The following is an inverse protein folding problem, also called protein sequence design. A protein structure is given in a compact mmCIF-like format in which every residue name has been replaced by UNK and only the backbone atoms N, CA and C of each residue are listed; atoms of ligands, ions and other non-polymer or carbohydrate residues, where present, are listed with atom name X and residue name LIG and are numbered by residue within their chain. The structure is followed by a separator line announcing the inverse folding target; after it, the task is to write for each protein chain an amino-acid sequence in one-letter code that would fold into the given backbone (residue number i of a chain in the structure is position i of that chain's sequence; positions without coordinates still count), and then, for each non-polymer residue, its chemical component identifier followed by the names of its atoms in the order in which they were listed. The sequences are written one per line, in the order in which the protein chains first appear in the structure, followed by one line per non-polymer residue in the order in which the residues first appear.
data_IF_231241340542
#
_entry.id   IF_231241340542
#
_cell.length_a   1.000
_cell.length_b   1.000
_cell.length_c   1.000
_cell.angle_alpha   90.00
_cell.angle_beta   90.00
_cell.angle_gamma   90.00
#
_symmetry.space_group_name_H-M   'P 1'
#
loop_
_entity.id
_entity.type
_entity.pdbx_description
1 polymer ?
#
# COMPACT_ATOMS: atom_id res chain seq x y z
N UNK A 1 5.50 19.29 -21.27
CA UNK A 1 5.15 17.87 -21.47
C UNK A 1 3.57 18.20 -20.92
N UNK A 2 2.51 17.27 -21.92
CA UNK A 2 1.03 17.81 -21.28
C UNK A 2 1.11 17.19 -19.45
N UNK A 3 0.22 18.30 -19.06
CA UNK A 3 0.40 17.99 -17.46
C UNK A 3 -0.37 16.30 -17.57
N UNK A 4 -1.49 15.61 -18.61
CA UNK A 4 -1.92 14.66 -18.50
C UNK A 4 -0.48 13.77 -18.20
N UNK A 5 0.12 13.58 -19.09
CA UNK A 5 1.35 12.53 -19.62
C UNK A 5 1.68 12.19 -18.72
N UNK A 6 2.26 13.79 -17.66
CA UNK A 6 3.24 13.70 -16.23
C UNK A 6 2.54 13.11 -15.01
N UNK A 7 1.33 13.03 -14.97
CA UNK A 7 0.79 12.85 -13.77
C UNK A 7 0.19 11.59 -14.11
N UNK A 8 -0.05 10.59 -15.32
CA UNK A 8 -0.07 9.11 -15.78
C UNK A 8 0.94 8.48 -15.90
N UNK A 9 2.30 9.33 -15.81
CA UNK A 9 3.64 8.36 -15.52
C UNK A 9 3.91 7.86 -14.05
N UNK A 10 3.66 8.87 -13.53
CA UNK A 10 3.82 9.47 -11.89
C UNK A 10 2.72 8.36 -11.10
N UNK A 11 1.32 8.02 -11.98
CA UNK A 11 1.05 6.72 -11.72
C UNK A 11 1.46 5.67 -11.61
N UNK A 12 2.12 5.81 -12.73
CA UNK A 12 2.86 4.09 -12.98
C UNK A 12 4.09 4.01 -12.21
N UNK A 13 4.63 4.90 -11.82
CA UNK A 13 6.03 5.14 -10.90
C UNK A 13 5.64 5.08 -9.90
N UNK A 14 4.73 5.48 -9.00
CA UNK A 14 4.31 5.26 -7.55
C UNK A 14 3.82 3.90 -7.57
N UNK A 15 3.14 3.35 -8.09
CA UNK A 15 3.34 1.28 -7.95
C UNK A 15 4.52 0.86 -8.28
N UNK A 16 5.74 1.58 -8.79
CA UNK A 16 6.98 0.50 -9.31
C UNK A 16 8.23 1.28 -8.57
N UNK A 17 7.64 2.00 -7.69
CA UNK A 17 9.18 2.65 -6.38
C UNK A 17 8.83 2.12 -5.71
N UNK A 18 9.80 1.76 -4.34
CA UNK A 18 9.79 1.32 -3.65
C UNK A 18 8.53 1.67 -2.74
N UNK A 19 8.01 2.83 -2.50
CA UNK A 19 6.53 3.17 -1.80
C UNK A 19 6.01 2.11 -2.71
N UNK A 20 5.88 2.09 -3.88
CA UNK A 20 5.01 1.20 -4.22
C UNK A 20 4.80 -0.58 -4.41
N UNK A 21 5.69 -1.09 -3.25
CA UNK A 21 5.95 -2.32 -3.01
C UNK A 21 4.58 -2.62 -2.30
N UNK A 22 4.21 -1.83 -1.37
CA UNK A 22 2.61 -2.46 -0.40
C UNK A 22 1.67 -2.34 -1.77
N UNK A 23 1.82 -1.87 -2.90
CA UNK A 23 0.38 -2.01 -3.65
C UNK A 23 0.90 -3.44 -4.48
N UNK A 24 2.18 -3.93 -5.08
CA UNK A 24 2.64 -4.76 -5.54
C UNK A 24 2.45 -6.10 -4.49
N UNK A 25 2.29 -6.01 -3.12
CA UNK A 25 2.21 -7.33 -2.92
C UNK A 25 1.13 -7.38 -1.87
N UNK A 26 -0.04 -6.46 -2.00
CA UNK A 26 -1.48 -6.37 -2.09
C UNK A 26 -2.23 -6.83 -2.61
N UNK A 27 -1.43 -6.12 -3.98
CA UNK A 27 -2.37 -7.05 -5.63
C UNK A 27 -2.08 -8.42 -5.74
N UNK A 28 -0.52 -8.21 -5.75
CA UNK A 28 -0.19 -10.05 -5.88
C UNK A 28 -0.57 -11.11 -4.68
N UNK A 29 -1.04 -10.96 -3.68
CA UNK A 29 -1.78 -11.10 -2.80
C UNK A 29 -3.54 -11.95 -3.18
N UNK A 30 -4.15 -10.76 -3.54
CA UNK A 30 -5.28 -10.70 -3.69
C UNK A 30 -5.70 -11.25 -5.06
N UNK A 31 -4.76 -11.08 -6.14
CA UNK A 31 -4.71 -11.72 -7.75
C UNK A 31 -4.50 -13.39 -7.06
N UNK A 32 -3.82 -14.03 -6.61
CA UNK A 32 -2.87 -15.28 -6.30
C UNK A 32 -3.74 -16.58 -6.69
N UNK A 33 -5.05 -16.25 -5.95
CA UNK A 33 -6.23 -17.20 -6.47
C UNK A 33 -6.98 -17.47 -7.94
N UNK A 34 -6.46 -16.24 -8.63
CA UNK A 34 -7.51 -16.04 -10.07
C UNK A 34 -5.86 -16.54 -11.40
N UNK A 35 -7.21 -17.43 -12.17
CA UNK A 35 -5.86 -17.56 -13.63
C UNK A 35 -6.49 -16.65 -14.60
N UNK A 36 -5.84 -16.87 -15.57
CA UNK A 36 -5.75 -16.18 -16.85
C UNK A 36 -7.70 -16.62 -17.08
N UNK A 37 -8.13 -17.37 -17.04
CA UNK A 37 -9.62 -17.30 -17.11
C UNK A 37 -10.27 -16.47 -16.67
N UNK A 38 -9.88 -15.84 -15.64
CA UNK A 38 -10.69 -15.04 -14.70
C UNK A 38 -10.37 -13.41 -14.93
N UNK A 39 -9.78 -12.87 -15.95
CA UNK A 39 -9.71 -11.92 -16.07
C UNK A 39 -10.17 -10.74 -16.70
N UNK A 40 -11.81 -11.42 -16.19
CA UNK A 40 -12.74 -9.95 -15.56
C UNK A 40 -13.29 -9.70 -14.66
N UNK A 41 -12.62 -11.02 -13.43
CA UNK A 41 -13.19 -10.51 -11.94
C UNK A 41 -11.61 -10.03 -11.75
N UNK A 42 -10.24 -10.53 -12.28
CA UNK A 42 -9.28 -9.38 -11.71
C UNK A 42 -9.75 -8.13 -12.00
N UNK A 43 -10.16 -7.39 -13.38
CA UNK A 43 -10.08 -6.38 -13.45
C UNK A 43 -11.09 -5.39 -12.68
N UNK A 44 -12.01 -6.08 -12.45
CA UNK A 44 -13.18 -5.87 -11.71
C UNK A 44 -12.47 -5.51 -10.78
N UNK A 45 -12.03 -6.34 -10.03
CA UNK A 45 -11.06 -5.99 -8.35
C UNK A 45 -9.89 -5.16 -8.26
N UNK A 46 -9.42 -4.91 -9.52
CA UNK A 46 -8.37 -3.36 -9.62
C UNK A 46 -9.24 -2.59 -10.15
N UNK A 47 -9.77 -2.37 -10.62
CA UNK A 47 -10.88 -1.21 -10.81
C UNK A 47 -11.93 -0.39 -9.42
N UNK A 48 -12.08 -2.14 -8.82
CA UNK A 48 -12.85 -1.94 -7.03
C UNK A 48 -11.46 -0.74 -6.28
N UNK A 49 -10.49 -1.47 -6.21
CA UNK A 49 -9.34 -0.64 -5.61
C UNK A 49 -8.83 0.46 -6.04
N UNK A 50 -9.04 0.87 -7.22
CA UNK A 50 -9.01 1.87 -7.91
C UNK A 50 -9.63 3.00 -7.37
N UNK A 51 -11.08 2.96 -7.55
CA UNK A 51 -12.12 3.75 -7.13
C UNK A 51 -12.10 3.98 -5.70
N UNK A 52 -11.76 2.55 -4.75
CA UNK A 52 -11.66 3.06 -2.99
C UNK A 52 -10.06 4.31 -2.88
N UNK A 53 -9.30 4.42 -4.21
CA UNK A 53 -7.69 5.00 -3.97
C UNK A 53 -7.99 6.15 -4.21
N UNK A 54 -9.34 6.54 -5.60
CA UNK A 54 -9.25 7.61 -6.02
C UNK A 54 -10.33 8.43 -4.89
N UNK A 55 -11.01 7.78 -4.81
CA UNK A 55 -11.86 8.59 -3.58
C UNK A 55 -11.33 9.10 -2.35
N UNK A 56 -10.75 8.59 -1.71
CA UNK A 56 -9.56 8.73 -1.28
C UNK A 56 -8.50 9.98 -0.91
N UNK A 57 -8.04 10.17 -2.03
CA UNK A 57 -7.45 10.78 -2.90
C UNK A 57 -7.96 12.22 -3.01
N UNK A 58 -8.98 12.03 -3.51
CA UNK A 58 -9.74 13.29 -3.67
C UNK A 58 -10.38 13.88 -2.44
N UNK A 59 -10.96 13.09 -1.38
CA UNK A 59 -11.35 13.62 -0.01
C UNK A 59 -10.22 14.43 0.81
N UNK A 60 -8.79 13.58 0.57
CA UNK A 60 -7.57 14.18 1.37
C UNK A 60 -7.33 15.24 0.37
N UNK A 61 -6.79 15.47 -0.60
CA UNK A 61 -6.84 16.72 -1.53
C UNK A 61 -7.96 17.83 -1.17
N UNK A 62 -8.86 17.28 -0.88
CA UNK A 62 -10.39 18.41 -0.90
C UNK A 62 -10.18 18.55 0.97
N UNK A 63 -8.81 18.37 1.51
CA UNK A 63 -9.10 18.58 3.19
C UNK A 63 -10.49 18.04 4.23
N UNK A 64 -11.15 17.23 3.50
CA UNK A 64 -12.35 16.24 3.97
C UNK A 64 -12.02 15.46 4.72
N UNK A 65 -10.85 14.51 4.93
CA UNK A 65 -10.32 13.87 5.98
C UNK A 65 -8.78 13.74 5.62
N UNK A 66 -8.07 13.79 7.13
CA UNK A 66 -7.14 14.04 7.68
C UNK A 66 -6.68 12.77 8.75
N UNK A 67 -6.26 11.79 8.21
CA UNK A 67 -5.77 10.45 8.98
C UNK A 67 -4.11 10.38 9.42
N UNK A 68 -3.70 10.58 10.43
CA UNK A 68 -2.32 10.41 10.63
C UNK A 68 -1.70 8.98 9.87
N UNK A 69 -0.43 9.89 9.16
CA UNK A 69 0.28 8.96 8.18
C UNK A 69 0.79 7.50 8.92
N UNK A 70 0.92 7.80 10.68
CA UNK A 70 1.34 6.19 10.97
C UNK A 70 0.21 5.34 10.84
N UNK A 71 -0.97 5.93 11.29
CA UNK A 71 -1.86 4.90 11.24
C UNK A 71 -2.49 4.01 9.89
N UNK A 72 -1.98 5.32 8.74
CA UNK A 72 -2.53 4.87 7.29
C UNK A 72 -1.52 3.70 7.26
N UNK A 73 -0.25 4.04 7.24
CA UNK A 73 1.11 2.81 7.25
C UNK A 73 0.77 1.73 7.78
N UNK A 74 0.25 1.84 9.09
CA UNK A 74 -0.03 0.45 9.88
C UNK A 74 -0.71 -0.41 9.16
N UNK A 75 -2.25 0.44 8.86
CA UNK A 75 -3.33 -0.30 8.47
C UNK A 75 -3.13 -1.06 7.09
N UNK A 76 -2.10 -0.29 6.29
CA UNK A 76 -1.79 -0.53 5.05
C UNK A 76 -0.96 -2.42 5.41
N UNK A 77 0.19 -1.91 5.90
CA UNK A 77 0.75 -3.27 6.46
C UNK A 77 -0.06 -4.21 7.00
N UNK A 78 -1.33 -3.77 7.78
CA UNK A 78 -2.23 -4.97 8.48
C UNK A 78 -2.99 -5.59 7.23
N UNK A 79 -3.05 -4.92 6.20
CA UNK A 79 -4.69 -5.19 5.44
C UNK A 79 -3.37 -6.33 4.29
N UNK A 80 -2.75 -6.02 4.28
CA UNK A 80 -1.93 -7.10 3.29
C UNK A 80 -1.62 -8.17 4.01
N UNK A 81 -1.31 -8.09 5.59
CA UNK A 81 -1.09 -9.63 6.20
C UNK A 81 -2.19 -10.33 6.26
N UNK A 82 -3.26 -9.90 6.59
CA UNK A 82 -4.86 -10.50 6.70
C UNK A 82 -4.86 -10.93 5.15
N UNK A 83 -4.82 -10.17 3.90
CA UNK A 83 -5.06 -10.75 2.70
C UNK A 83 -4.40 -11.83 2.65
N UNK A 84 -2.78 -11.93 2.41
CA UNK A 84 -2.10 -12.97 2.58
C UNK A 84 -2.45 -14.02 3.36
N UNK A 85 -2.47 -13.99 4.92
CA UNK A 85 -2.77 -15.12 5.65
C UNK A 85 -4.31 -15.53 5.22
N UNK A 86 -5.11 -14.99 4.36
CA UNK A 86 -6.52 -15.46 3.61
C UNK A 86 -6.13 -16.55 2.39
N UNK A 87 -5.08 -16.66 2.05
CA UNK A 87 -5.31 -17.46 1.00
C UNK A 87 -4.26 -18.80 1.53
N UNK A 88 -3.65 -18.67 2.22
CA UNK A 88 -3.11 -20.03 2.97
C UNK A 88 -4.20 -20.90 3.68
N UNK A 89 -5.36 -20.14 3.88
CA UNK A 89 -6.50 -21.51 3.96
C UNK A 89 -6.78 -22.27 2.85
N UNK A 90 -7.21 -23.20 2.56
CA UNK A 90 -7.59 -24.37 2.07
C UNK A 90 -9.10 -23.70 1.70
N UNK A 91 -9.26 -23.95 0.55
CA UNK A 91 -11.01 -23.39 0.04
C UNK A 91 -12.02 -24.14 0.59
N UNK A 92 -12.50 -23.64 1.82
CA UNK A 92 -13.90 -24.15 1.97
C UNK A 92 -15.04 -23.40 0.82
N UNK A 93 -15.57 -24.63 0.11
CA UNK A 93 -16.82 -24.00 -1.13
C UNK A 93 -17.67 -23.34 -0.53
N UNK A 94 -17.88 -21.87 -0.74
CA UNK A 94 -18.65 -20.73 -0.61
C UNK A 94 -18.85 -19.86 -1.34
N UNK A 95 -19.63 -20.39 -2.59
CA UNK A 95 -20.14 -19.45 -3.46
C UNK A 95 -20.78 -18.05 -3.16
N UNK A 96 -20.97 -17.60 -1.59
CA UNK A 96 -20.78 -16.62 -1.41
C UNK A 96 -19.83 -15.47 -0.86
N UNK A 97 -19.00 -15.80 -0.97
CA UNK A 97 -17.13 -15.20 -0.73
C UNK A 97 -16.91 -14.12 -1.71
N UNK A 98 -17.58 -14.63 -3.00
CA UNK A 98 -17.01 -13.70 -4.33
C UNK A 98 -17.75 -12.43 -3.88
N UNK A 99 -18.94 -11.78 -3.72
CA UNK A 99 -18.97 -10.45 -3.12
C UNK A 99 -18.45 -9.56 -2.45
N UNK A 100 -17.71 -10.37 -1.23
CA UNK A 100 -17.01 -9.88 -0.47
C UNK A 100 -15.81 -9.82 -0.79
N UNK A 101 -14.94 -10.12 -1.29
CA UNK A 101 -13.77 -9.87 -1.81
C UNK A 101 -13.43 -8.61 -3.01
N UNK A 102 -14.67 -7.89 -3.28
CA UNK A 102 -14.53 -6.70 -4.22
C UNK A 102 -14.92 -5.70 -2.96
N UNK A 103 -15.54 -5.88 -2.00
CA UNK A 103 -15.66 -4.68 -0.80
C UNK A 103 -14.98 -4.82 -0.60
N UNK A 104 -14.02 -5.60 -0.37
CA UNK A 104 -12.42 -5.46 0.33
C UNK A 104 -11.57 -4.86 -0.17
N UNK A 105 -11.35 -4.88 -1.80
CA UNK A 105 -10.60 -4.83 -2.40
C UNK A 105 -11.55 -2.82 -2.74
N UNK A 106 -12.09 -2.44 -2.39
CA UNK A 106 -12.67 -0.97 -2.53
C UNK A 106 -12.26 -0.48 -1.06
N UNK A 107 -12.35 -1.03 -0.27
CA UNK A 107 -12.27 -0.55 0.99
C UNK A 107 -10.52 -0.54 1.79
N UNK A 108 -9.95 -1.84 1.01
CA UNK A 108 -8.17 -1.80 1.37
C UNK A 108 -8.14 -0.27 0.32
N UNK A 109 -7.90 -0.16 -0.84
CA UNK A 109 -8.04 1.04 -1.86
C UNK A 109 -8.21 2.16 -1.46
N UNK A 110 -9.33 2.11 -0.51
CA UNK A 110 -9.08 3.35 0.45
C UNK A 110 -8.73 3.37 0.82
N UNK A 111 -8.01 2.63 2.46
CA UNK A 111 -6.96 2.84 3.12
C UNK A 111 -5.93 3.42 2.81
N UNK A 112 -5.67 2.88 1.40
CA UNK A 112 -3.95 2.47 0.76
C UNK A 112 -4.54 3.76 0.15
N UNK A 113 -5.22 4.78 -0.59
CA UNK A 113 -4.77 6.10 -1.08
C UNK A 113 -4.53 7.15 0.14
N UNK A 114 -5.45 6.65 1.62
CA UNK A 114 -4.67 7.76 2.76
C UNK A 114 -3.14 7.87 2.70
N UNK A 115 -2.00 6.91 2.30
CA UNK A 115 -0.74 6.87 2.69
C UNK A 115 -0.29 7.96 1.39
N UNK A 116 -0.56 7.92 0.18
CA UNK A 116 -0.21 8.65 -0.55
C UNK A 116 -0.80 9.95 -0.44
N UNK A 117 -1.45 10.58 0.13
CA UNK A 117 -2.51 11.84 -0.35
C UNK A 117 -1.74 12.62 0.12
N UNK A 118 -1.11 12.68 1.56
CA UNK A 118 -0.23 13.92 1.70
C UNK A 118 1.16 14.44 0.43
N UNK A 119 1.71 13.43 -0.01
CA UNK A 119 2.60 13.16 -1.04
C UNK A 119 1.86 13.99 -2.32
N UNK A 120 0.59 13.91 -2.44
CA UNK A 120 -0.30 13.97 -3.93
C UNK A 120 -0.60 15.57 -3.76
N UNK A 121 -1.15 15.49 -2.48
CA UNK A 121 -1.85 17.44 -2.40
C UNK A 121 -0.35 18.13 -2.42
N UNK A 122 0.76 17.49 -2.05
CA UNK A 122 1.69 18.57 -2.00
C UNK A 122 2.36 18.92 -3.66
N UNK A 123 2.23 17.99 -4.91
CA UNK A 123 2.04 17.91 -5.79
C UNK A 123 1.10 18.47 -6.60
N UNK A 124 -0.10 18.83 -6.19
CA UNK A 124 -1.20 18.96 -7.09
C UNK A 124 -1.65 20.59 -6.74
N UNK A 125 -0.90 21.60 -6.15
CA UNK A 125 -0.55 22.45 -5.56
C UNK A 125 -1.34 23.81 -6.21
N UNK A 126 -2.69 24.36 -5.71
CA UNK A 126 -3.43 25.59 -6.39
C UNK A 126 -3.90 24.93 -7.77
N UNK A 127 -3.39 24.18 -8.32
CA UNK A 127 -4.05 24.18 -10.09
C UNK A 127 -5.77 23.98 -10.12
N UNK A 128 -6.20 24.58 -11.26
CA UNK A 128 -7.17 24.37 -11.66
C UNK A 128 -7.90 23.16 -12.25
N UNK A 129 -7.18 22.09 -12.61
CA UNK A 129 -7.08 21.18 -12.97
C UNK A 129 -6.84 19.97 -12.27
N UNK A 130 -7.25 20.21 -10.59
CA UNK A 130 -7.29 18.79 -10.05
C UNK A 130 -7.79 17.90 -10.34
N UNK A 131 -9.16 18.11 -11.08
CA UNK A 131 -9.47 16.44 -11.03
C UNK A 131 -9.14 15.67 -12.43
N UNK A 132 -8.73 16.62 -13.77
CA UNK A 132 -7.93 15.86 -14.86
C UNK A 132 -6.56 15.56 -14.18
N UNK A 133 -6.06 16.06 -13.46
CA UNK A 133 -4.65 15.35 -12.55
C UNK A 133 -4.64 14.01 -12.04
N UNK A 134 -6.11 13.97 -11.68
CA UNK A 134 -6.05 13.15 -10.47
C UNK A 134 -6.68 11.80 -11.27
N UNK A 135 -7.70 12.03 -12.47
CA UNK A 135 -7.68 11.35 -13.09
C UNK A 135 -6.50 10.50 -13.91
N UNK A 136 -5.52 11.26 -14.30
CA UNK A 136 -4.71 11.44 -15.07
C UNK A 136 -3.62 10.31 -14.75
N UNK A 137 -3.22 10.53 -13.31
CA UNK A 137 -3.05 9.77 -12.40
C UNK A 137 -3.46 7.92 -11.97
N UNK A 138 -4.58 8.00 -11.63
CA UNK A 138 -5.57 7.01 -11.40
C UNK A 138 -5.43 5.97 -13.01
N UNK A 139 -5.19 6.84 -13.92
CA UNK A 139 -5.54 5.76 -14.85
C UNK A 139 -3.85 4.97 -15.39
N UNK A 140 -2.84 6.40 -14.96
CA UNK A 140 -1.65 5.69 -14.55
C UNK A 140 -1.65 4.17 -13.62
N UNK A 141 -2.38 4.38 -12.24
CA UNK A 141 -2.24 3.31 -11.51
C UNK A 141 -2.93 2.23 -11.88
N UNK A 142 -4.07 2.46 -12.74
CA UNK A 142 -4.42 1.01 -13.08
C UNK A 142 -3.92 0.13 -14.00
N UNK A 143 -2.86 0.94 -15.03
CA UNK A 143 -2.09 0.17 -15.89
C UNK A 143 -1.16 -0.14 -15.21
N UNK A 144 -0.50 0.24 -14.21
CA UNK A 144 0.56 -0.23 -13.19
C UNK A 144 0.48 -1.68 -12.82
N UNK A 145 -1.31 -1.67 -12.15
CA UNK A 145 -1.76 -2.59 -11.64
C UNK A 145 -1.94 -3.95 -12.28
N UNK A 146 -2.81 -3.46 -13.72
CA UNK A 146 -2.69 -5.00 -14.49
C UNK A 146 -0.95 -5.20 -14.94
N UNK A 147 -0.34 -4.49 -15.27
CA UNK A 147 1.11 -5.10 -15.56
C UNK A 147 1.72 -6.12 -14.47
N UNK A 148 1.36 -5.32 -13.41
CA UNK A 148 1.71 -6.63 -12.17
C UNK A 148 0.84 -7.88 -12.59
N UNK A 149 -0.24 -7.77 -12.60
CA UNK A 149 -0.92 -8.69 -12.82
C UNK A 149 -0.57 -9.72 -13.87
N UNK A 150 -0.17 -8.85 -14.55
CA UNK A 150 0.01 -9.84 -15.79
C UNK A 150 1.24 -10.70 -15.52
N UNK A 151 2.36 -9.89 -14.64
CA UNK A 151 3.60 -10.15 -14.52
C UNK A 151 3.22 -12.00 -13.61
N UNK A 152 2.68 -11.31 -12.08
CA UNK A 152 2.38 -12.49 -11.27
C UNK A 152 1.92 -13.84 -11.84
N UNK A 153 0.64 -13.92 -12.93
CA UNK A 153 -0.36 -14.85 -13.69
C UNK A 153 0.87 -15.51 -14.75
N UNK A 154 1.98 -14.74 -15.31
CA UNK A 154 2.91 -15.36 -16.18
C UNK A 154 3.82 -16.31 -14.81
N UNK A 155 4.25 -15.56 -14.26
CA UNK A 155 5.29 -16.44 -13.19
C UNK A 155 4.68 -17.72 -12.76
N UNK A 156 3.39 -17.59 -12.31
CA UNK A 156 2.65 -18.95 -11.82
C UNK A 156 2.52 -19.96 -12.85
N UNK A 157 2.06 -19.35 -14.36
CA UNK A 157 2.22 -20.37 -15.44
C UNK A 157 3.38 -20.96 -15.95
N UNK A 158 4.51 -20.17 -15.31
CA UNK A 158 5.55 -20.92 -15.29
C UNK A 158 5.98 -22.02 -14.53
N UNK A 159 5.38 -21.58 -13.52
CA UNK A 159 5.70 -22.63 -12.18
C UNK A 159 4.92 -24.10 -12.29
N UNK A 160 4.07 -23.88 -12.95
CA UNK A 160 3.04 -24.84 -13.76
C UNK A 160 3.69 -25.62 -14.62
N UNK A 161 4.18 -24.99 -16.04
CA UNK A 161 4.95 -25.76 -17.04
C UNK A 161 5.87 -26.61 -16.19
N UNK A 162 6.99 -25.91 -15.20
CA UNK A 162 7.55 -26.81 -14.37
C UNK A 162 7.54 -27.78 -13.47
N UNK A 163 6.27 -28.44 -13.56
CA UNK A 163 5.51 -29.20 -12.79
C UNK A 163 5.19 -28.71 -11.51
N UNK A 164 5.44 -27.47 -10.72
CA UNK A 164 5.07 -27.13 -9.37
C UNK A 164 3.61 -26.91 -9.15
N UNK A 165 2.95 -27.52 -8.56
CA UNK A 165 1.90 -27.64 -7.81
C UNK A 165 0.96 -25.66 -7.72
N UNK A 166 0.42 -25.68 -8.88
CA UNK A 166 -0.74 -24.06 -8.05
C UNK A 166 -0.42 -24.31 -6.84
N UNK A 167 -1.00 -24.81 -6.23
CA UNK A 167 -1.63 -24.97 -4.71
C UNK A 167 -0.29 -24.48 -3.56
N UNK A 168 0.92 -25.29 -4.16
CA UNK A 168 2.07 -25.15 -3.58
C UNK A 168 2.82 -23.71 -3.62
N UNK A 169 2.97 -23.33 -5.05
CA UNK A 169 3.11 -21.66 -5.36
C UNK A 169 2.42 -20.67 -4.81
N UNK A 170 1.06 -21.13 -4.98
CA UNK A 170 0.23 -20.45 -4.34
C UNK A 170 0.59 -20.28 -2.61
N UNK A 171 0.52 -21.03 -1.80
CA UNK A 171 0.82 -21.04 -0.37
C UNK A 171 2.22 -20.67 -0.11
N UNK A 172 3.03 -20.90 -0.93
CA UNK A 172 4.50 -20.51 -0.92
C UNK A 172 4.69 -18.71 -1.33
N UNK A 173 4.29 -17.96 -2.22
CA UNK A 173 4.04 -16.77 -2.77
C UNK A 173 3.20 -15.97 -1.37
N UNK A 174 1.72 -16.61 -1.13
CA UNK A 174 1.05 -16.26 0.04
C UNK A 174 2.28 -16.02 1.66
N UNK A 175 2.50 -17.04 1.62
CA UNK A 175 3.48 -17.25 2.74
C UNK A 175 4.54 -15.94 3.01
N UNK A 176 5.74 -15.78 1.92
CA UNK A 176 6.04 -14.64 1.34
C UNK A 176 5.85 -14.00 1.71
N UNK A 177 4.96 -12.78 1.30
CA UNK A 177 3.92 -12.14 1.86
C UNK A 177 3.63 -11.84 3.14
N UNK A 178 3.33 -12.75 3.29
CA UNK A 178 2.48 -12.60 5.08
C UNK A 178 3.79 -12.75 5.48
N UNK A 179 4.82 -12.78 5.96
CA UNK A 179 5.91 -13.07 6.10
C UNK A 179 6.54 -11.36 6.15
N UNK A 180 6.75 -10.94 5.06
CA UNK A 180 7.34 -9.08 4.85
C UNK A 180 6.34 -8.18 5.17
N UNK A 181 5.02 -8.60 5.09
CA UNK A 181 3.64 -7.81 5.75
C UNK A 181 3.71 -7.60 7.22
N UNK A 182 3.96 -9.03 7.58
CA UNK A 182 4.20 -8.98 9.39
C UNK A 182 5.24 -8.46 9.96
N UNK A 183 6.48 -7.90 9.24
CA UNK A 183 7.80 -7.33 9.09
C UNK A 183 7.38 -5.93 9.17
N UNK A 184 6.69 -5.53 8.22
CA UNK A 184 6.15 -4.28 8.27
C UNK A 184 5.03 -3.43 9.02
N UNK A 185 3.96 -4.92 9.66
CA UNK A 185 3.28 -4.76 10.52
C UNK A 185 4.57 -3.91 11.97
N UNK A 186 5.48 -4.87 12.06
CA UNK A 186 6.25 -4.54 13.09
C UNK A 186 7.06 -3.08 13.27
N UNK A 187 7.54 -2.90 12.05
CA UNK A 187 7.84 -1.59 11.65
C UNK A 187 6.72 -0.41 12.10
N UNK A 188 5.83 -0.34 11.31
CA UNK A 188 4.83 0.56 11.06
C UNK A 188 4.27 0.78 12.65
N UNK A 189 4.59 0.15 13.78
CA UNK A 189 3.63 0.19 14.75
C UNK A 189 3.24 1.67 15.34
N UNK A 190 2.18 2.09 15.76
CA UNK A 190 2.12 3.42 15.79
C UNK A 190 2.95 3.83 17.16
N UNK A 191 3.02 2.74 18.19
CA UNK A 191 3.66 3.18 19.56
C UNK A 191 5.21 3.12 19.31
N UNK A 192 5.31 2.51 18.67
CA UNK A 192 6.97 2.13 18.67
C UNK A 192 7.36 3.26 18.32
N UNK A 193 6.81 4.71 17.40
CA UNK A 193 7.26 5.69 17.16
C UNK A 193 7.27 6.79 18.38
N UNK A 194 6.75 6.60 19.31
CA UNK A 194 6.20 7.73 20.63
C UNK A 194 7.62 6.84 21.20
N UNK A 195 8.00 5.76 21.24
CA UNK A 195 8.84 5.51 22.73
C UNK A 195 10.27 5.91 22.37
N UNK A 196 10.53 6.03 20.99
CA UNK A 196 11.65 6.44 20.17
C UNK A 196 11.58 7.47 20.73
N UNK A 197 10.48 8.73 20.14
CA UNK A 197 11.16 9.95 20.44
C UNK A 197 10.78 9.95 22.04
N UNK A 198 10.35 9.33 22.86
CA UNK A 198 10.76 9.53 24.38
C UNK A 198 12.31 9.65 24.68
N UNK A 199 12.80 8.59 24.25
CA UNK A 199 13.86 7.91 24.31
C UNK A 199 14.78 9.55 23.54
N UNK A 200 14.81 9.98 23.05
CA UNK A 200 15.46 11.05 22.51
C UNK A 200 15.25 12.25 22.84
N UNK A 201 14.14 12.32 23.21
CA UNK A 201 13.95 13.77 24.25
C UNK A 201 14.38 13.57 25.13
N UNK A 202 14.27 12.56 26.16
CA UNK A 202 15.17 12.20 27.17
C UNK A 202 16.93 12.21 27.32
N UNK A 203 17.72 11.61 25.83
CA UNK A 203 18.64 11.75 25.62
C UNK A 203 19.21 13.55 25.44
N UNK A 204 18.22 14.04 24.67
CA UNK A 204 18.22 15.48 24.52
C UNK A 204 18.34 16.33 25.58
N UNK A 205 17.49 15.95 26.41
CA UNK A 205 17.49 16.87 28.08
C UNK A 205 18.71 16.45 28.51
N UNK A 206 18.98 15.40 28.98
CA UNK A 206 20.21 15.12 29.77
C UNK A 206 21.75 15.50 29.03
N UNK A 207 21.73 15.69 27.65
CA UNK A 207 23.11 16.23 26.90
C UNK A 207 22.99 17.61 27.66
N UNK A 208 21.57 18.56 27.35
CA UNK A 208 21.56 19.76 27.74
C UNK A 208 21.86 20.15 29.07
N UNK A 209 21.42 19.53 30.48
CA UNK A 209 21.34 19.42 31.36
C UNK A 209 22.94 19.31 31.92
N UNK A 210 23.89 18.44 31.39
CA UNK A 210 24.81 18.27 31.40
C UNK A 210 25.96 19.50 30.68
N UNK A 211 25.45 19.95 29.62
CA UNK A 211 26.36 21.24 29.52
C UNK A 211 26.32 22.32 30.06
N UNK A 212 25.04 22.76 30.63
CA UNK A 212 24.49 23.87 31.51
C UNK A 212 25.10 23.89 32.93
N UNK A 213 25.03 22.38 33.34
CA UNK A 213 25.84 22.40 34.65
C UNK A 213 27.47 22.66 34.41
N UNK A 214 28.43 22.00 33.69
CA UNK A 214 29.66 21.78 32.82
C UNK A 214 29.77 23.82 32.72
N UNK A 215 29.55 24.25 32.18
CA UNK A 215 29.81 25.83 31.68
C UNK A 215 29.28 26.81 33.45
N UNK A 216 28.36 26.38 33.92
CA UNK A 216 27.90 26.81 35.37
C UNK A 216 29.26 26.35 36.38
N UNK A 217 29.97 25.58 36.57
CA UNK A 217 30.82 25.35 37.03
C UNK A 217 32.38 25.51 36.71
N UNK A 218 32.76 26.26 35.10
CA UNK A 218 33.70 26.34 34.65
C UNK A 218 33.83 27.99 34.79
N UNK A 219 32.61 28.95 35.44
CA UNK A 219 32.82 30.59 35.32
C UNK A 219 32.51 30.40 36.92
N UNK A 220 32.73 29.88 38.37
CA UNK A 220 33.22 29.74 39.17
C UNK A 220 34.06 29.63 39.77
#
# INVERSE_FOLDING_TARGET
MNDFWLFFTTGIEHIADWKGIDHILFISALCLRYVWSDWRKILILITAFTIGHSLTLALSVFNIINIPTVWTEFLIAVTILITALSDLKKESNTSKKYSLIYYFALVFGFIHGMGFSTLLKSMLGRDRQIVGQLFAFNLGLEVGQILIVICLLSILTLFAKLGINRLHSRIFISGAIAALALEMCLERWPFRLEENKRETRIETKYTKDTHENFFSKSIA
#
